data_IF_790777359294
#
_entry.id   IF_790777359294
#
_cell.length_a   1.000
_cell.length_b   1.000
_cell.length_c   1.000
_cell.angle_alpha   90.00
_cell.angle_beta   90.00
_cell.angle_gamma   90.00
#
_symmetry.space_group_name_H-M   'P 1'
#
loop_
_entity.id
_entity.type
_entity.pdbx_description
1 polymer ?
#
# COMPACT_ATOMS: atom_id res chain seq x y z
N UNK A 1 -5.43 -9.79 12.38
CA UNK A 1 -5.64 -8.54 12.26
C UNK A 1 -5.05 -8.19 14.16
N UNK A 2 -3.57 -7.38 13.89
CA UNK A 2 -3.29 -6.90 14.87
C UNK A 2 -3.16 -5.48 14.77
N UNK A 3 -3.48 -4.46 15.73
CA UNK A 3 -3.58 -3.30 15.83
C UNK A 3 -2.35 -2.69 16.52
N UNK A 4 -1.30 -2.27 15.54
CA UNK A 4 -0.10 -1.46 16.24
C UNK A 4 -0.38 -0.42 16.24
N UNK A 5 0.60 0.22 17.53
CA UNK A 5 0.27 1.51 18.20
C UNK A 5 1.74 2.07 18.51
N UNK A 6 2.22 2.96 17.59
CA UNK A 6 3.37 3.83 17.22
C UNK A 6 3.53 4.99 18.04
N UNK A 7 4.53 4.97 18.56
CA UNK A 7 4.67 6.37 19.50
C UNK A 7 5.67 7.45 18.53
N UNK A 8 5.00 8.66 19.47
CA UNK A 8 5.81 9.46 18.30
C UNK A 8 5.61 11.15 18.82
N UNK A 9 6.96 11.73 18.56
CA UNK A 9 7.03 13.30 19.35
C UNK A 9 7.11 14.09 18.31
N UNK A 10 5.80 14.77 18.39
CA UNK A 10 5.60 16.13 17.40
C UNK A 10 5.91 17.50 18.63
N UNK A 11 6.91 18.08 17.72
CA UNK A 11 7.66 19.56 18.36
C UNK A 11 6.64 20.41 17.88
N UNK A 12 5.94 21.57 18.54
CA UNK A 12 5.27 22.36 18.58
C UNK A 12 6.36 23.92 18.32
N UNK A 13 5.48 24.92 17.16
CA UNK A 13 6.13 25.57 17.16
C UNK A 13 6.74 26.58 18.43
N UNK A 14 5.88 26.20 19.71
CA UNK A 14 6.65 26.97 20.85
C UNK A 14 7.68 26.18 21.64
N UNK A 15 8.25 25.68 21.00
CA UNK A 15 9.22 24.79 21.85
C UNK A 15 8.52 23.58 22.83
N UNK A 16 7.45 23.21 22.92
CA UNK A 16 6.73 22.23 23.90
C UNK A 16 6.78 21.02 22.87
N UNK A 17 6.72 19.68 23.71
CA UNK A 17 7.07 18.79 23.27
C UNK A 17 5.57 18.32 23.62
N UNK A 18 4.75 17.59 22.51
CA UNK A 18 3.84 16.57 22.80
C UNK A 18 4.22 15.27 21.94
N UNK A 19 3.18 14.55 22.81
CA UNK A 19 3.30 12.76 22.88
C UNK A 19 2.23 12.36 22.13
N UNK A 20 2.00 11.56 20.34
CA UNK A 20 1.23 11.26 20.20
C UNK A 20 1.04 9.89 19.66
N UNK A 21 0.52 9.28 19.62
CA UNK A 21 0.29 7.42 19.26
C UNK A 21 -0.31 7.87 17.97
N UNK A 22 -0.30 6.89 17.25
CA UNK A 22 -0.90 6.62 15.42
C UNK A 22 -0.50 4.89 15.59
N UNK A 23 -2.24 4.85 14.77
CA UNK A 23 -2.38 3.62 15.32
C UNK A 23 -2.46 2.63 13.71
N UNK A 24 -1.94 1.85 13.57
CA UNK A 24 -1.63 0.88 12.19
C UNK A 24 -2.53 -0.50 12.64
N UNK A 25 -2.87 -1.01 11.25
CA UNK A 25 -3.44 -2.47 11.09
C UNK A 25 -2.53 -3.20 10.33
N UNK A 26 -1.70 -3.71 10.97
CA UNK A 26 -0.69 -4.91 9.83
C UNK A 26 -1.96 -6.32 9.73
N UNK A 27 -1.70 -6.41 8.74
CA UNK A 27 -2.17 -8.17 8.22
C UNK A 27 -1.55 -8.86 7.58
N UNK A 28 -1.29 -9.99 7.33
CA UNK A 28 -0.87 -11.21 6.33
C UNK A 28 -2.42 -11.78 5.57
N UNK A 29 -2.27 -12.08 4.49
CA UNK A 29 -2.91 -12.35 3.60
C UNK A 29 -3.02 -13.04 2.37
N UNK A 30 -3.28 -14.38 2.10
CA UNK A 30 -2.69 -14.67 0.74
C UNK A 30 -1.72 -14.54 0.51
N UNK A 31 -0.09 -14.26 1.07
CA UNK A 31 1.13 -14.32 0.15
C UNK A 31 1.22 -12.61 0.67
N UNK A 32 0.80 -11.79 0.80
CA UNK A 32 0.89 -10.34 0.97
C UNK A 32 0.62 -9.62 2.54
N UNK A 33 1.16 -8.89 2.80
CA UNK A 33 1.02 -8.17 3.82
C UNK A 33 0.43 -6.50 3.15
N UNK A 34 -0.43 -6.20 4.49
CA UNK A 34 -1.28 -4.97 4.29
C UNK A 34 -1.11 -3.92 4.90
N UNK A 35 -1.01 -3.26 5.36
CA UNK A 35 -1.26 -1.78 5.84
C UNK A 35 -2.58 -1.29 6.01
N UNK A 36 -3.34 -0.54 6.88
CA UNK A 36 -4.71 -0.81 6.72
C UNK A 36 -5.35 -0.64 5.50
N UNK A 37 -5.84 -2.16 5.44
CA UNK A 37 -6.14 -3.00 4.26
C UNK A 37 -5.74 -2.55 2.97
N UNK A 38 -4.60 -1.77 2.60
CA UNK A 38 -3.49 -1.66 1.54
C UNK A 38 -2.20 -2.77 1.07
N UNK A 39 -2.33 -3.34 -0.04
CA UNK A 39 -1.08 -4.41 -0.11
C UNK A 39 0.13 -3.59 -0.10
N UNK A 40 0.91 -4.25 0.26
CA UNK A 40 2.61 -3.53 0.53
C UNK A 40 3.80 -4.58 0.03
N UNK A 41 3.96 -4.13 -1.27
CA UNK A 41 5.26 -4.94 -1.77
C UNK A 41 6.26 -5.16 -0.90
N UNK A 42 7.24 -5.76 -0.89
CA UNK A 42 8.51 -6.16 -0.34
C UNK A 42 9.34 -5.34 -0.96
N UNK A 43 10.33 -4.53 0.12
CA UNK A 43 11.41 -3.46 0.04
C UNK A 43 10.80 -2.29 1.48
N UNK A 44 10.81 -0.74 0.72
CA UNK A 44 10.28 -0.23 2.10
C UNK A 44 9.29 0.80 0.71
N UNK A 45 8.58 1.17 1.22
CA UNK A 45 7.60 1.80 0.66
C UNK A 45 7.44 3.14 1.65
N UNK A 46 7.57 4.42 1.47
CA UNK A 46 6.54 5.88 1.89
C UNK A 46 4.99 6.06 1.32
N UNK A 47 4.29 5.78 2.59
CA UNK A 47 3.18 5.76 2.58
C UNK A 47 2.70 7.27 3.14
N UNK A 48 1.75 7.47 2.27
CA UNK A 48 0.50 8.65 3.26
C UNK A 48 -0.63 7.98 2.98
N UNK A 49 -0.94 7.74 4.59
CA UNK A 49 -2.29 7.30 4.50
C UNK A 49 -3.59 7.95 5.72
N UNK A 50 -4.62 8.22 5.44
CA UNK A 50 -5.21 8.38 6.99
C UNK A 50 -5.68 7.28 8.06
N UNK A 51 -5.10 7.82 9.17
CA UNK A 51 -5.29 6.34 10.28
C UNK A 51 -5.76 7.25 11.95
N UNK A 52 -5.75 6.72 12.61
CA UNK A 52 -6.17 7.20 13.89
C UNK A 52 -5.05 7.30 14.60
N UNK A 53 -5.29 8.76 15.13
CA UNK A 53 -4.13 9.66 16.14
C UNK A 53 -4.87 9.44 17.45
N UNK A 54 -4.19 9.66 18.82
CA UNK A 54 -4.13 9.61 20.04
C UNK A 54 -3.37 10.64 20.17
N UNK A 55 -4.00 11.14 20.79
CA UNK A 55 -3.25 12.66 21.53
C UNK A 55 -3.31 12.69 22.93
N UNK A 56 -2.13 12.08 23.70
CA UNK A 56 -1.70 12.43 25.24
C UNK A 56 -1.81 14.03 25.63
N UNK A 57 -3.09 14.14 25.61
CA UNK A 57 -2.98 16.10 26.72
C UNK A 57 -2.95 15.66 28.14
N UNK A 58 -2.06 16.36 28.62
CA UNK A 58 -1.76 15.60 30.28
C UNK A 58 -2.78 15.91 30.73
N UNK A 59 -3.27 14.66 32.03
CA UNK A 59 -4.57 15.02 32.74
C UNK A 59 -6.02 14.78 31.88
N UNK A 60 -6.28 14.50 30.37
CA UNK A 60 -7.36 14.66 29.64
C UNK A 60 -7.33 13.13 29.02
N UNK A 61 -8.64 12.16 28.71
CA UNK A 61 -8.87 11.37 28.40
C UNK A 61 -7.78 11.46 26.53
N UNK A 62 -7.36 10.56 26.14
CA UNK A 62 -6.61 10.57 25.07
C UNK A 62 -7.71 10.91 24.09
N UNK A 63 -7.44 11.77 23.32
CA UNK A 63 -8.36 12.46 22.22
C UNK A 63 -8.55 11.56 20.72
N UNK A 64 -9.02 10.78 20.43
CA UNK A 64 -9.22 9.97 19.31
C UNK A 64 -9.61 10.86 17.86
N UNK A 65 -8.25 11.04 17.18
CA UNK A 65 -8.92 11.73 15.68
C UNK A 65 -8.48 11.29 14.38
N UNK A 66 -9.31 11.12 13.36
CA UNK A 66 -8.40 10.70 12.29
C UNK A 66 -7.67 11.92 11.88
N UNK A 67 -6.19 11.63 11.21
CA UNK A 67 -5.23 12.64 10.63
C UNK A 67 -4.69 11.61 9.43
N UNK A 68 -3.71 12.69 8.81
CA UNK A 68 -2.73 12.24 7.47
C UNK A 68 -1.47 11.83 7.92
N UNK A 69 -1.10 10.58 8.18
CA UNK A 69 0.45 10.07 8.71
C UNK A 69 0.65 9.37 7.57
N UNK A 70 2.47 10.32 7.21
CA UNK A 70 3.05 9.79 6.23
C UNK A 70 4.18 9.08 6.95
N UNK A 71 4.07 7.31 6.85
CA UNK A 71 5.35 6.14 7.30
C UNK A 71 5.98 5.78 6.33
N UNK A 72 7.37 5.44 6.21
CA UNK A 72 7.98 4.48 5.76
C UNK A 72 7.86 3.39 6.41
N UNK A 73 7.20 2.21 5.56
CA UNK A 73 7.03 0.70 5.74
C UNK A 73 8.03 -0.14 5.12
N UNK A 74 8.81 -0.92 5.91
CA UNK A 74 9.50 -1.68 4.95
C UNK A 74 9.05 -3.64 5.73
N UNK A 75 8.92 -4.16 4.31
CA UNK A 75 8.63 -5.46 4.51
C UNK A 75 9.95 -6.08 3.95
N UNK A 76 10.42 -6.96 4.61
CA UNK A 76 11.38 -8.13 3.86
C UNK A 76 10.91 -9.35 4.57
N UNK A 77 11.35 -10.31 3.35
CA UNK A 77 11.06 -11.57 2.88
C UNK A 77 12.05 -12.45 3.05
N UNK A 78 12.66 -13.41 4.61
CA UNK A 78 13.72 -14.45 4.89
C UNK A 78 13.46 -15.71 4.83
N UNK A 79 13.93 -16.46 3.56
CA UNK A 79 13.34 -17.89 3.33
C UNK A 79 14.67 -18.46 4.34
N UNK A 80 13.55 -19.10 5.43
CA UNK A 80 14.55 -19.61 6.23
C UNK A 80 15.01 -21.28 6.03
N UNK A 81 14.81 -21.91 4.92
CA UNK A 81 15.51 -23.05 4.29
C UNK A 81 14.84 -23.31 2.47
N UNK A 82 16.10 -23.54 1.92
CA UNK A 82 15.57 -23.53 0.63
C UNK A 82 15.18 -24.40 0.13
N UNK A 83 14.74 -25.64 0.91
CA UNK A 83 14.03 -26.80 0.62
C UNK A 83 12.80 -26.88 1.12
N UNK A 84 11.96 -25.41 2.18
CA UNK A 84 10.85 -25.75 2.73
C UNK A 84 10.48 -24.63 2.73
N UNK A 85 9.11 -24.55 2.38
CA UNK A 85 7.91 -23.23 2.14
C UNK A 85 7.69 -22.67 3.37
N UNK A 86 8.79 -22.27 4.29
CA UNK A 86 9.01 -21.93 5.57
C UNK A 86 9.76 -20.34 5.62
N UNK A 87 8.98 -19.34 5.63
CA UNK A 87 9.57 -18.15 5.54
C UNK A 87 8.99 -17.23 6.67
N UNK A 88 10.41 -16.32 7.32
CA UNK A 88 9.87 -14.94 8.12
C UNK A 88 9.53 -13.87 7.51
N UNK A 89 8.23 -13.12 7.58
CA UNK A 89 7.76 -11.91 7.12
C UNK A 89 8.39 -10.93 8.47
N UNK A 90 9.19 -9.51 7.96
CA UNK A 90 10.03 -8.94 8.64
C UNK A 90 8.93 -7.80 8.41
N UNK A 91 8.17 -6.70 9.16
CA UNK A 91 7.56 -5.65 8.89
C UNK A 91 8.66 -4.89 10.11
N UNK A 92 8.52 -3.82 9.62
CA UNK A 92 9.02 -2.24 10.36
C UNK A 92 8.49 -0.79 9.90
N UNK A 93 8.79 -0.12 10.95
CA UNK A 93 7.75 1.26 10.27
C UNK A 93 8.59 2.36 10.91
N UNK A 94 8.77 4.01 10.53
CA UNK A 94 8.59 4.44 10.73
C UNK A 94 8.03 5.90 10.45
N UNK A 95 6.96 6.45 11.37
CA UNK A 95 6.39 7.95 11.30
C UNK A 95 7.31 9.05 10.78
N UNK A 96 7.19 9.63 10.06
CA UNK A 96 8.00 10.48 9.34
C UNK A 96 7.00 12.37 9.40
N UNK A 97 5.59 12.35 8.92
CA UNK A 97 5.36 13.20 9.06
C UNK A 97 3.65 13.06 9.61
N UNK A 98 3.12 13.87 10.20
CA UNK A 98 1.53 13.77 10.67
C UNK A 98 1.00 15.50 10.25
N UNK A 99 0.10 15.32 9.79
CA UNK A 99 -1.18 16.94 9.19
C UNK A 99 0.11 17.48 8.41
N UNK A 100 1.06 17.54 7.87
CA UNK A 100 2.09 18.14 7.39
C UNK A 100 3.33 18.55 7.97
N UNK A 101 3.31 18.07 9.32
CA UNK A 101 4.17 18.50 10.15
C UNK A 101 5.09 17.30 10.83
N UNK A 102 7.09 17.66 10.34
CA UNK A 102 7.70 16.04 10.81
C UNK A 102 7.73 15.97 12.36
N UNK A 103 7.59 14.44 12.85
CA UNK A 103 7.60 14.23 13.74
C UNK A 103 8.98 13.58 14.19
N UNK A 104 9.33 12.60 15.39
CA UNK A 104 10.38 11.95 15.86
C UNK A 104 10.00 11.10 16.61
N UNK A 105 10.25 9.68 15.94
CA UNK A 105 10.10 8.74 16.61
C UNK A 105 11.76 7.80 17.06
N UNK A 106 12.08 7.52 18.20
CA UNK A 106 12.91 6.83 18.87
C UNK A 106 12.61 5.72 18.87
N UNK A 107 12.25 4.76 18.68
CA UNK A 107 11.63 3.16 18.95
C UNK A 107 10.29 2.90 17.55
N UNK A 108 11.03 1.71 17.09
CA UNK A 108 9.79 0.82 15.86
C UNK A 108 9.69 -0.16 16.55
N UNK A 109 8.67 -0.37 16.02
CA UNK A 109 8.09 -1.92 16.25
C UNK A 109 8.28 -2.58 15.13
N UNK A 110 9.11 -3.36 15.56
CA UNK A 110 9.07 -4.69 14.70
C UNK A 110 8.14 -6.25 14.57
N UNK A 111 7.47 -6.11 13.55
CA UNK A 111 6.52 -6.96 13.35
C UNK A 111 7.20 -8.58 12.68
N UNK A 112 7.06 -9.29 13.14
CA UNK A 112 7.50 -10.91 12.65
C UNK A 112 6.99 -12.16 12.40
N UNK A 113 6.38 -12.15 11.77
CA UNK A 113 5.31 -13.09 10.80
C UNK A 113 5.52 -14.54 10.41
N UNK A 114 6.25 -15.72 11.28
CA UNK A 114 6.49 -16.86 10.53
C UNK A 114 5.29 -17.56 9.94
N UNK A 115 5.57 -17.54 7.92
CA UNK A 115 4.47 -18.43 7.52
C UNK A 115 5.17 -19.44 7.08
N UNK A 116 3.55 -20.28 6.38
CA UNK A 116 4.23 -21.86 5.50
C UNK A 116 2.96 -21.60 4.50
N UNK A 117 3.55 -21.52 3.17
CA UNK A 117 2.46 -21.87 2.47
C UNK A 117 1.78 -20.74 1.80
N UNK A 118 1.76 -19.21 2.23
CA UNK A 118 0.52 -18.72 2.98
C UNK A 118 -0.12 -19.16 4.15
N UNK A 119 0.07 -19.70 4.94
CA UNK A 119 -0.20 -19.86 6.51
C UNK A 119 -0.02 -19.34 7.50
N UNK A 120 -0.12 -18.49 8.33
CA UNK A 120 0.55 -17.74 9.58
C UNK A 120 1.14 -18.77 10.56
N UNK A 121 2.06 -18.88 11.15
CA UNK A 121 2.33 -20.09 11.96
C UNK A 121 2.44 -18.99 13.64
N UNK A 122 2.92 -17.92 13.19
CA UNK A 122 3.69 -17.46 14.75
C UNK A 122 3.28 -16.32 14.04
N UNK A 123 2.85 -14.77 15.11
CA UNK A 123 3.35 -13.15 14.81
C UNK A 123 3.82 -13.17 16.30
N UNK A 124 5.00 -12.29 16.39
CA UNK A 124 5.68 -12.25 17.69
C UNK A 124 6.20 -10.17 16.86
N UNK A 125 5.73 -9.42 18.10
CA UNK A 125 6.42 -8.23 18.18
C UNK A 125 7.45 -7.48 19.09
N UNK A 126 8.33 -6.52 18.58
CA UNK A 126 9.39 -6.48 19.07
C UNK A 126 9.37 -4.44 19.08
N UNK A 127 10.14 -4.57 19.88
CA UNK A 127 10.50 -2.82 19.64
C UNK A 127 11.89 -2.58 19.53
N UNK A 128 12.55 -2.18 19.00
CA UNK A 128 14.05 -1.57 18.50
C UNK A 128 14.05 -0.12 18.71
N UNK A 129 15.28 0.02 19.12
CA UNK A 129 15.76 1.83 18.68
C UNK A 129 15.57 1.93 16.44
N UNK A 130 14.90 3.06 16.92
CA UNK A 130 14.92 3.28 15.39
C UNK A 130 16.16 3.11 14.43
N UNK A 131 17.13 3.84 15.23
CA UNK A 131 19.00 3.71 14.46
C UNK A 131 19.60 2.56 14.93
N UNK A 132 18.97 1.60 15.02
CA UNK A 132 19.53 -0.20 15.35
C UNK A 132 18.55 -0.64 14.28
N UNK A 133 17.51 -0.40 13.66
CA UNK A 133 16.57 -0.76 12.99
C UNK A 133 16.95 -1.29 11.31
N UNK A 134 16.47 -1.90 10.85
CA UNK A 134 17.27 -2.29 9.52
C UNK A 134 16.56 -1.31 8.20
N UNK A 135 14.92 -0.79 8.58
CA UNK A 135 14.22 0.29 8.22
C UNK A 135 15.19 1.58 8.05
N UNK A 136 16.00 2.08 9.17
CA UNK A 136 16.67 3.11 9.34
C UNK A 136 18.18 3.08 8.68
N UNK A 137 18.31 1.67 8.32
CA UNK A 137 19.52 1.61 7.04
C UNK A 137 19.37 1.69 5.76
N UNK A 138 18.08 1.73 5.34
CA UNK A 138 18.31 2.15 3.63
C UNK A 138 17.43 3.36 3.60
N UNK A 139 18.02 4.00 2.48
CA UNK A 139 18.05 5.10 1.99
C UNK A 139 17.13 5.73 1.80
N UNK A 140 16.10 6.64 1.67
CA UNK A 140 15.30 7.29 1.67
C UNK A 140 14.91 7.81 -0.03
N UNK A 141 16.06 7.67 -0.65
CA UNK A 141 15.62 8.29 -1.71
C UNK A 141 14.80 6.88 -2.68
N UNK A 142 15.52 5.62 -2.08
CA UNK A 142 14.64 4.93 -2.66
C UNK A 142 13.86 4.27 -2.27
N UNK A 143 12.56 4.48 -1.16
CA UNK A 143 11.49 4.30 -0.99
C UNK A 143 10.76 4.36 -2.55
N UNK A 144 10.01 3.39 -2.30
CA UNK A 144 8.32 3.72 -3.73
C UNK A 144 7.35 4.67 -2.83
N UNK A 145 7.00 5.76 -3.37
CA UNK A 145 5.91 6.51 -2.85
C UNK A 145 4.63 6.11 -3.29
N UNK A 146 3.71 5.70 -2.37
CA UNK A 146 2.21 5.72 -2.63
C UNK A 146 1.56 6.15 -1.58
N UNK A 147 0.09 7.15 -2.20
CA UNK A 147 -1.11 7.49 -1.18
C UNK A 147 -2.47 6.99 -1.01
N UNK A 148 -2.57 6.37 -0.12
CA UNK A 148 -3.62 5.41 0.01
C UNK A 148 -4.86 6.17 -0.21
N UNK A 149 -5.88 5.34 -0.47
CA UNK A 149 -7.16 6.46 -0.57
C UNK A 149 -7.93 6.51 0.89
N UNK A 150 -8.63 7.61 1.45
CA UNK A 150 -9.22 8.33 2.57
C UNK A 150 -9.75 7.09 2.98
N UNK A 151 -9.72 6.53 4.47
CA UNK A 151 -10.52 5.87 5.13
C UNK A 151 -12.25 6.14 5.52
N UNK A 152 -13.01 6.74 4.38
CA UNK A 152 -14.28 6.85 4.52
C UNK A 152 -15.57 5.58 4.92
N UNK A 153 -15.67 5.28 5.92
CA UNK A 153 -16.48 4.44 6.08
C UNK A 153 -18.21 5.44 6.07
N UNK A 154 -19.06 5.32 5.01
CA UNK A 154 -20.36 5.08 4.46
C UNK A 154 -20.79 5.15 3.52
N UNK A 155 -21.47 3.88 2.80
CA UNK A 155 -22.34 4.07 1.37
C UNK A 155 -22.61 5.36 1.50
N UNK A 156 -22.49 5.64 0.06
CA UNK A 156 -23.83 6.25 -1.13
C UNK A 156 -23.07 6.21 -2.23
N UNK A 157 -24.26 5.34 -2.80
CA UNK A 157 -24.38 5.13 -3.83
C UNK A 157 -23.86 5.27 -4.99
N UNK A 158 -22.67 6.01 -5.34
CA UNK A 158 -22.89 6.14 -7.11
C UNK A 158 -21.98 4.82 -8.02
N UNK A 159 -22.71 4.47 -8.99
CA UNK A 159 -21.87 3.38 -9.80
C UNK A 159 -20.82 4.46 -10.81
N UNK A 160 -19.12 4.70 -10.04
CA UNK A 160 -18.79 5.48 -10.49
C UNK A 160 -18.40 4.88 -12.10
N UNK A 161 -19.06 5.06 -13.00
CA UNK A 161 -18.64 4.74 -13.97
C UNK A 161 -17.41 5.11 -14.49
N UNK A 162 -16.28 4.34 -14.76
CA UNK A 162 -15.10 4.11 -14.89
C UNK A 162 -14.94 4.24 -16.35
N UNK A 163 -15.36 5.26 -17.02
CA UNK A 163 -15.07 5.55 -18.29
C UNK A 163 -13.32 5.67 -18.52
N UNK A 164 -12.68 4.08 -18.95
CA UNK A 164 -11.48 4.12 -19.60
C UNK A 164 -11.45 5.06 -20.99
N UNK A 165 -11.43 6.25 -20.92
CA UNK A 165 -10.95 6.49 -21.96
C UNK A 165 -9.91 5.78 -22.84
N UNK A 166 -9.88 4.97 -23.63
CA UNK A 166 -9.43 4.57 -24.72
C UNK A 166 -9.22 5.74 -25.61
N UNK A 167 -7.76 6.06 -25.74
CA UNK A 167 -7.90 7.37 -26.92
C UNK A 167 -7.91 6.16 -28.06
N UNK A 168 -9.14 6.61 -28.81
CA UNK A 168 -9.25 5.81 -29.83
C UNK A 168 -8.64 6.95 -30.73
N UNK A 169 -7.46 6.59 -31.21
CA UNK A 169 -6.99 7.18 -32.43
C UNK A 169 -7.49 7.17 -33.82
N UNK A 170 -8.64 7.96 -33.57
CA UNK A 170 -9.21 8.38 -35.30
C UNK A 170 -8.27 8.72 -36.24
N UNK A 171 -7.41 7.88 -36.92
CA UNK A 171 -6.73 8.67 -38.10
C UNK A 171 -7.47 9.00 -39.11
N UNK A 172 -7.61 10.16 -39.11
CA UNK A 172 -8.29 11.04 -40.02
C UNK A 172 -6.98 10.67 -41.53
N UNK A 173 -7.57 10.29 -42.36
CA UNK A 173 -7.01 10.24 -43.87
C UNK A 173 -8.07 10.85 -44.50
N UNK A 174 -8.08 12.32 -45.03
CA UNK A 174 -8.94 13.08 -45.97
C UNK A 174 -8.55 12.23 -47.47
N UNK A 175 -9.32 11.30 -47.99
CA UNK A 175 -9.56 11.13 -49.37
C UNK A 175 -10.84 11.53 -49.95
N UNK A 176 -10.46 12.67 -50.66
CA UNK A 176 -11.82 13.06 -51.89
C UNK A 176 -12.34 12.13 -52.75
N UNK A 177 -13.13 11.73 -52.40
CA UNK A 177 -14.00 11.67 -53.92
C UNK A 177 -15.36 11.00 -54.03
N UNK A 178 -15.72 11.92 -55.31
CA UNK A 178 -17.03 11.59 -56.01
C UNK A 178 -17.56 10.64 -56.08
N UNK A 179 -19.13 10.40 -55.62
CA UNK A 179 -20.05 9.72 -56.22
C UNK A 179 -20.12 8.16 -57.65
N UNK A 180 -20.29 7.42 -56.92
CA UNK A 180 -21.15 6.50 -58.01
C UNK A 180 -22.16 5.27 -56.80
N UNK A 181 -23.09 4.86 -57.93
CA UNK A 181 -24.42 3.92 -56.82
C UNK A 181 -24.21 2.20 -57.16
N UNK A 182 -23.87 1.45 -55.49
CA UNK A 182 -24.08 0.28 -55.73
C UNK A 182 -23.48 -0.59 -54.94
N UNK A 183 -23.64 -1.30 -54.01
CA UNK A 183 -23.20 -2.63 -53.75
C UNK A 183 -23.66 -3.00 -52.08
N UNK A 184 -24.26 -3.99 -51.89
CA UNK A 184 -24.63 -4.23 -50.28
C UNK A 184 -23.09 -4.53 -49.74
N UNK A 185 -23.39 -4.04 -48.04
CA UNK A 185 -21.95 -4.73 -47.50
C UNK A 185 -22.00 -6.15 -47.47
N UNK A 186 -20.99 -6.93 -48.31
CA UNK A 186 -20.96 -8.48 -47.83
C UNK A 186 -20.23 -8.65 -46.65
N UNK A 187 -21.07 -9.28 -45.83
CA UNK A 187 -21.06 -10.09 -44.47
C UNK A 187 -19.74 -10.93 -44.69
N UNK A 188 -18.22 -10.60 -43.75
CA UNK A 188 -17.42 -11.56 -43.44
C UNK A 188 -17.40 -12.53 -42.90
N UNK A 189 -16.89 -13.47 -43.56
CA UNK A 189 -16.88 -14.99 -43.52
C UNK A 189 -16.11 -14.85 -42.17
N UNK A 190 -16.69 -15.87 -41.22
CA UNK A 190 -15.47 -16.21 -40.12
C UNK A 190 -14.52 -17.35 -40.65
N UNK A 191 -13.43 -16.87 -40.04
CA UNK A 191 -12.09 -17.20 -39.76
C UNK A 191 -12.09 -18.50 -39.06
N UNK A 192 -12.39 -19.29 -39.44
CA UNK A 192 -12.28 -20.59 -37.73
C UNK A 192 -10.66 -20.43 -37.87
N UNK A 193 -9.97 -20.48 -36.46
CA UNK A 193 -8.75 -20.91 -36.16
C UNK A 193 -8.25 -22.01 -36.78
N UNK A 194 -7.15 -22.90 -37.72
CA UNK A 194 -7.04 -24.13 -38.02
C UNK A 194 -6.23 -24.60 -36.45
N UNK A 195 -6.83 -25.93 -36.15
CA UNK A 195 -6.78 -26.98 -35.33
C UNK A 195 -5.24 -27.50 -35.23
N UNK A 196 -4.45 -27.79 -34.36
CA UNK A 196 -4.20 -28.46 -33.60
C UNK A 196 -2.51 -29.61 -34.37
N UNK A 197 -1.06 -29.40 -34.09
CA UNK A 197 -0.44 -30.43 -34.52
C UNK A 197 0.39 -31.04 -33.22
N UNK A 198 0.88 -32.03 -33.41
CA UNK A 198 1.24 -33.29 -32.32
C UNK A 198 2.92 -33.32 -32.02
N UNK A 199 2.72 -34.01 -30.77
CA UNK A 199 3.99 -34.40 -30.35
C UNK A 199 4.04 -35.60 -31.08
N UNK A 200 5.25 -35.76 -31.37
CA UNK A 200 6.16 -37.01 -32.14
C UNK A 200 7.79 -36.32 -31.11
#
# INVERSE_FOLDING_TARGET
QEAMRVNVTMLKTSGEVHRGQVVFNITYANGQVYLNDFPMKSGVAHVTCQTVILENLDGLPNQQRLGTVSVRIMVHEWPLASSSDLQLIVVQEEVTEIDGKQVQQEEVTEIDILVKEFRVLRHSNYTVPLKESMLYSIPRDNDMLFTLPNLSGKDIQDPLQTTSQYLIQQAETTVDEETLPGKLPETPLRIEPPSSYKVV
#
